data_IF_140105687660
#
_entry.id   IF_140105687660
#
_cell.length_a   1.000
_cell.length_b   1.000
_cell.length_c   1.000
_cell.angle_alpha   90.00
_cell.angle_beta   90.00
_cell.angle_gamma   90.00
#
_symmetry.space_group_name_H-M   'P 1'
#
loop_
_entity.id
_entity.type
_entity.pdbx_description
1 polymer ?
#
# COMPACT_ATOMS: atom_id res chain seq x y z
N UNK A 1 -30.75 -13.75 1.69
CA UNK A 1 -29.76 -12.63 1.09
C UNK A 1 -28.69 -11.61 2.35
N UNK A 2 -27.88 -12.34 2.65
CA UNK A 2 -26.75 -11.85 3.87
C UNK A 2 -26.08 -10.55 3.26
N UNK A 3 -26.68 -9.52 3.23
CA UNK A 3 -25.79 -8.40 3.39
C UNK A 3 -24.39 -8.09 4.00
N UNK A 4 -23.20 -8.41 3.17
CA UNK A 4 -21.95 -8.61 3.73
C UNK A 4 -21.89 -6.50 4.08
N UNK A 5 -22.32 -6.85 5.32
CA UNK A 5 -21.14 -5.43 5.73
C UNK A 5 -20.00 -5.50 5.66
N UNK A 6 -19.81 -5.00 4.74
CA UNK A 6 -18.14 -4.28 4.58
C UNK A 6 -17.55 -3.63 6.01
N UNK A 7 -17.37 -4.66 7.16
CA UNK A 7 -16.12 -3.61 8.41
C UNK A 7 -15.12 -3.23 7.75
N UNK A 8 -15.18 -1.83 7.30
CA UNK A 8 -13.81 -1.20 7.13
C UNK A 8 -13.29 -1.07 8.54
N UNK A 9 -12.59 -2.05 8.69
CA UNK A 9 -11.18 -1.82 10.04
C UNK A 9 -9.89 -1.31 9.66
N UNK A 10 -10.39 -0.29 9.32
CA UNK A 10 -8.90 0.70 9.21
C UNK A 10 -9.67 1.60 9.08
N UNK A 11 -9.75 3.65 9.60
CA UNK A 11 -10.27 4.92 9.69
C UNK A 11 -9.63 4.93 8.18
N UNK A 12 -9.71 5.43 7.11
CA UNK A 12 -9.35 5.76 5.91
C UNK A 12 -8.84 7.44 5.82
N UNK A 13 -9.08 7.82 7.25
CA UNK A 13 -8.55 9.17 7.81
C UNK A 13 -6.62 9.97 6.93
N UNK A 14 -5.97 8.82 7.13
CA UNK A 14 -4.52 8.50 7.29
C UNK A 14 -4.52 8.34 5.45
N UNK A 15 -4.40 7.90 4.52
CA UNK A 15 -4.23 8.37 3.22
C UNK A 15 -4.02 10.01 2.71
N UNK A 16 -2.81 10.51 3.23
CA UNK A 16 -1.67 11.63 3.06
C UNK A 16 -1.70 11.92 1.37
N UNK A 17 -2.38 12.35 0.58
CA UNK A 17 -1.96 12.92 -0.87
C UNK A 17 -0.21 12.30 -1.55
N UNK A 18 -0.26 11.54 -1.78
CA UNK A 18 1.10 11.47 -2.59
C UNK A 18 1.51 12.09 -3.47
N UNK A 19 0.73 12.64 -4.57
CA UNK A 19 0.69 13.27 -5.37
C UNK A 19 -0.53 13.79 -6.23
N UNK A 20 -0.01 15.05 -6.64
CA UNK A 20 -1.76 15.81 -7.37
C UNK A 20 -1.44 15.75 -9.23
N UNK A 21 -2.35 14.70 -9.48
CA UNK A 21 -2.46 14.31 -10.98
C UNK A 21 -3.33 14.91 -11.27
N UNK A 22 -3.79 14.91 -12.89
CA UNK A 22 -5.10 15.05 -13.84
C UNK A 22 -5.65 13.73 -13.42
N UNK A 23 -7.28 13.72 -12.98
CA UNK A 23 -8.47 12.77 -12.77
C UNK A 23 -8.35 12.23 -14.24
N UNK A 24 -8.08 11.13 -14.10
CA UNK A 24 -8.38 10.43 -15.82
C UNK A 24 -9.76 10.80 -16.52
N UNK A 25 -10.78 10.91 -15.90
CA UNK A 25 -12.18 11.07 -16.01
C UNK A 25 -12.37 12.26 -15.91
N UNK A 26 -12.42 13.20 -15.37
CA UNK A 26 -12.64 14.69 -14.93
C UNK A 26 -11.56 15.56 -15.76
N UNK A 27 -10.67 15.05 -16.17
CA UNK A 27 -9.09 16.25 -16.12
C UNK A 27 -8.83 17.30 -15.38
N UNK A 28 -9.68 17.48 -14.35
CA UNK A 28 -9.00 18.14 -13.21
C UNK A 28 -8.21 18.24 -12.27
N UNK A 29 -7.17 18.32 -11.78
CA UNK A 29 -6.66 18.39 -10.69
C UNK A 29 -7.47 17.30 -9.65
N UNK A 30 -6.30 16.41 -8.92
CA UNK A 30 -7.04 16.09 -8.03
C UNK A 30 -6.09 15.13 -7.36
N UNK A 31 -5.66 15.05 -5.90
CA UNK A 31 -4.84 13.77 -4.79
C UNK A 31 -4.98 12.44 -5.66
N UNK A 32 -3.93 12.09 -5.57
CA UNK A 32 -3.82 10.43 -5.89
C UNK A 32 -2.81 10.08 -4.82
N UNK A 33 -3.32 8.64 -4.11
CA UNK A 33 -2.80 7.66 -2.92
C UNK A 33 -1.51 6.74 -3.62
N UNK A 34 -0.41 7.03 -3.24
CA UNK A 34 0.64 5.51 -3.85
C UNK A 34 -0.22 4.49 -3.15
N UNK A 35 -0.65 3.35 -4.07
CA UNK A 35 -0.98 2.11 -3.92
C UNK A 35 0.34 0.97 -4.06
N UNK A 36 1.27 0.71 -4.51
CA UNK A 36 2.43 -0.18 -4.68
C UNK A 36 3.78 0.43 -5.51
N UNK A 37 4.73 0.00 -5.63
CA UNK A 37 5.82 0.66 -6.24
C UNK A 37 6.10 -0.66 -7.19
N UNK A 38 5.92 -0.38 -8.53
CA UNK A 38 5.57 -1.27 -9.28
C UNK A 38 7.24 -1.99 -9.75
N UNK A 39 7.83 -0.69 -10.50
CA UNK A 39 9.76 -1.01 -10.51
C UNK A 39 10.54 0.39 -10.28
N UNK A 40 11.21 0.43 -10.29
CA UNK A 40 12.55 1.24 -10.68
C UNK A 40 13.35 0.84 -11.34
N UNK A 41 13.66 1.41 -12.35
CA UNK A 41 14.51 1.23 -13.41
C UNK A 41 15.43 2.79 -14.17
N UNK A 42 16.07 3.05 -13.58
CA UNK A 42 16.94 4.09 -14.06
C UNK A 42 17.52 4.35 -15.37
N UNK A 43 16.97 5.03 -15.75
CA UNK A 43 17.55 5.63 -17.19
C UNK A 43 16.23 4.99 -18.49
N UNK A 44 14.96 4.52 -17.81
CA UNK A 44 14.45 3.89 -18.66
C UNK A 44 13.53 5.17 -19.66
N UNK A 45 13.00 4.98 -20.84
CA UNK A 45 12.10 5.95 -21.56
C UNK A 45 11.48 6.82 -20.90
N UNK A 46 10.42 5.92 -20.34
CA UNK A 46 9.00 6.17 -19.73
C UNK A 46 9.08 6.83 -18.29
N UNK A 47 10.10 6.85 -17.62
CA UNK A 47 10.33 7.54 -16.71
C UNK A 47 10.92 6.26 -15.48
N UNK A 48 12.05 6.39 -14.48
CA UNK A 48 12.70 5.66 -13.60
C UNK A 48 11.90 5.00 -12.39
N UNK A 49 11.06 5.36 -12.20
CA UNK A 49 9.89 5.55 -11.15
C UNK A 49 8.35 4.94 -11.69
N UNK A 50 7.93 3.62 -11.27
CA UNK A 50 6.09 3.22 -11.80
C UNK A 50 5.73 2.66 -11.02
N UNK A 51 5.09 4.02 -10.21
CA UNK A 51 3.99 3.55 -9.11
C UNK A 51 2.64 3.34 -9.53
N UNK A 52 2.25 1.96 -9.14
CA UNK A 52 0.67 2.53 -8.74
C UNK A 52 -0.28 3.64 -7.85
N UNK A 53 -0.90 4.04 -8.54
CA UNK A 53 -1.51 5.17 -8.04
C UNK A 53 -2.98 5.49 -7.81
N UNK A 54 -3.92 5.21 -7.06
CA UNK A 54 -5.31 5.94 -6.83
C UNK A 54 -5.91 6.98 -7.15
N UNK A 55 -7.06 7.32 -7.88
CA UNK A 55 -7.28 8.86 -7.96
C UNK A 55 -8.46 8.62 -6.63
N UNK A 56 -8.14 9.70 -5.93
CA UNK A 56 -9.32 9.99 -4.71
C UNK A 56 -10.40 10.43 -5.27
N UNK A 57 -10.44 10.64 -6.34
CA UNK A 57 -11.73 11.65 -6.96
C UNK A 57 -12.71 10.45 -7.41
N UNK A 58 -12.11 9.81 -8.62
CA UNK A 58 -13.04 8.70 -9.27
C UNK A 58 -12.30 7.35 -9.25
N UNK A 59 -11.58 7.30 -8.28
CA UNK A 59 -11.48 5.95 -7.40
C UNK A 59 -10.33 5.18 -8.39
N UNK A 60 -10.36 5.17 -9.85
CA UNK A 60 -9.43 4.54 -10.58
C UNK A 60 -7.73 4.02 -10.37
N UNK A 61 -7.41 3.43 -10.52
CA UNK A 61 -6.07 3.16 -10.32
C UNK A 61 -5.03 2.81 -11.94
N UNK A 62 -4.07 3.36 -12.22
CA UNK A 62 -3.58 3.56 -13.09
C UNK A 62 -1.71 3.33 -12.67
N UNK A 63 -0.94 3.23 -13.68
CA UNK A 63 0.45 3.81 -13.32
C UNK A 63 0.85 4.95 -13.59
N UNK A 64 1.60 5.32 -12.37
CA UNK A 64 2.23 6.98 -12.62
C UNK A 64 3.75 6.85 -13.08
N UNK A 65 4.40 7.38 -14.14
CA UNK A 65 5.30 6.97 -14.83
C UNK A 65 6.05 8.67 -14.06
N UNK A 66 6.92 8.30 -13.86
CA UNK A 66 7.95 9.32 -13.40
C UNK A 66 9.64 9.71 -13.11
N UNK A 67 10.05 10.75 -13.63
CA UNK A 67 12.37 10.20 -13.14
C UNK A 67 12.04 10.92 -11.86
N UNK A 68 11.45 11.88 -10.54
CA UNK A 68 11.48 12.63 -9.65
C UNK A 68 10.47 12.00 -8.96
N UNK A 69 10.50 11.98 -7.57
CA UNK A 69 9.72 11.49 -6.56
C UNK A 69 8.85 13.11 -6.05
N UNK A 70 7.95 12.85 -5.66
CA UNK A 70 7.29 14.14 -5.16
C UNK A 70 8.26 14.71 -3.74
N UNK A 71 8.82 14.09 -3.32
CA UNK A 71 9.55 14.26 -2.10
C UNK A 71 10.98 13.36 -2.39
N UNK A 72 11.90 13.87 -1.48
CA UNK A 72 13.41 13.82 -1.92
C UNK A 72 13.40 12.45 -1.02
N UNK A 73 12.97 12.15 -0.05
CA UNK A 73 13.42 11.42 1.24
C UNK A 73 12.62 10.19 1.06
N UNK A 74 11.60 9.88 -0.30
CA UNK A 74 11.20 8.77 -0.42
C UNK A 74 12.18 7.73 -0.83
N UNK A 75 11.85 6.59 -0.20
CA UNK A 75 12.98 5.80 -0.51
C UNK A 75 12.40 3.90 -0.50
N UNK A 76 12.23 3.13 -0.97
CA UNK A 76 11.37 1.84 -1.68
C UNK A 76 11.46 1.14 -0.07
N UNK A 77 10.54 0.09 0.01
CA UNK A 77 10.22 -0.38 1.33
C UNK A 77 9.79 -1.89 0.96
N UNK A 78 10.14 -3.18 1.01
CA UNK A 78 9.93 -4.44 0.83
C UNK A 78 8.72 -4.78 2.04
N UNK A 79 8.21 -4.72 1.46
CA UNK A 79 6.34 -5.04 2.63
C UNK A 79 6.40 -6.70 2.32
N UNK A 80 6.31 -7.68 3.26
CA UNK A 80 5.57 -9.05 3.09
C UNK A 80 4.48 -9.08 4.30
N UNK A 81 3.59 -9.51 3.82
CA UNK A 81 2.33 -9.90 4.63
C UNK A 81 2.09 -11.59 4.97
N UNK A 82 2.05 -11.90 6.13
CA UNK A 82 2.43 -13.45 6.13
C UNK A 82 0.91 -13.23 7.13
N UNK A 83 -0.05 -14.15 7.32
CA UNK A 83 -1.36 -14.23 7.39
C UNK A 83 -1.04 -15.75 8.10
N UNK A 84 -2.52 -15.95 9.21
CA UNK A 84 -2.76 -17.66 9.57
C UNK A 84 -4.06 -17.37 10.14
N UNK A 85 -5.03 -18.09 9.92
CA UNK A 85 -6.54 -18.34 10.23
C UNK A 85 -6.08 -18.91 11.59
N UNK A 86 -6.69 -17.47 12.42
CA UNK A 86 -7.26 -17.81 13.78
C UNK A 86 -7.90 -19.20 14.06
N UNK A 87 -6.95 -20.39 13.93
CA UNK A 87 -8.08 -21.81 14.42
C UNK A 87 -7.18 -21.76 15.66
N UNK A 88 -8.44 -21.74 16.95
CA UNK A 88 -7.97 -21.55 18.56
C UNK A 88 -7.11 -23.11 18.91
N UNK A 89 -5.61 -23.17 19.24
CA UNK A 89 -5.01 -24.58 19.61
C UNK A 89 -3.89 -25.02 18.47
N UNK A 90 -3.94 -24.05 17.12
CA UNK A 90 -2.85 -24.37 16.45
C UNK A 90 -1.68 -23.70 15.92
N UNK A 91 -0.58 -23.94 16.24
CA UNK A 91 0.81 -22.89 16.16
C UNK A 91 0.76 -23.19 14.55
N UNK A 92 -0.27 -22.59 14.02
CA UNK A 92 0.39 -22.38 12.55
C UNK A 92 1.25 -21.08 12.30
N UNK A 93 2.40 -21.17 11.93
CA UNK A 93 3.53 -20.80 11.35
C UNK A 93 2.80 -19.60 10.33
N UNK A 94 2.63 -18.11 10.33
CA UNK A 94 1.72 -17.42 9.67
C UNK A 94 2.53 -17.84 7.60
N UNK A 95 1.71 -18.45 6.90
CA UNK A 95 2.62 -18.19 5.48
C UNK A 95 2.53 -17.03 4.98
N UNK A 96 3.15 -16.65 3.90
CA UNK A 96 3.40 -15.50 2.92
C UNK A 96 2.31 -15.66 2.47
N UNK A 97 1.49 -14.71 2.61
CA UNK A 97 0.44 -14.42 1.59
C UNK A 97 0.62 -13.39 0.36
N UNK A 98 1.77 -12.08 1.07
CA UNK A 98 1.73 -11.19 -0.33
C UNK A 98 3.09 -10.77 0.04
N UNK A 99 3.87 -10.45 -0.77
CA UNK A 99 5.07 -9.34 -1.00
C UNK A 99 4.86 -8.53 -1.94
N UNK A 100 4.89 -6.80 -1.85
CA UNK A 100 5.07 -5.80 -2.60
C UNK A 100 6.35 -4.78 -1.99
N UNK A 101 6.59 -3.63 -2.73
CA UNK A 101 7.13 -2.95 -2.66
C UNK A 101 6.12 -1.40 -2.38
N UNK A 102 6.62 -0.33 -1.35
CA UNK A 102 6.48 0.86 -1.41
C UNK A 102 6.73 1.72 -1.02
N UNK A 103 6.57 3.37 -1.11
CA UNK A 103 7.55 4.47 -1.97
C UNK A 103 7.35 5.05 0.06
N UNK A 104 7.95 5.18 1.23
CA UNK A 104 7.84 5.88 2.00
C UNK A 104 9.10 6.62 2.67
N UNK A 105 8.88 7.40 3.40
CA UNK A 105 9.96 8.00 4.35
C UNK A 105 10.83 7.41 5.05
N UNK A 106 9.89 6.43 5.88
CA UNK A 106 10.66 5.76 7.03
C UNK A 106 9.91 4.59 7.21
N UNK A 107 10.06 3.47 8.10
CA UNK A 107 9.24 2.17 7.71
C UNK A 107 7.97 2.06 8.75
N UNK A 108 7.78 2.97 9.75
CA UNK A 108 6.39 3.47 10.35
C UNK A 108 5.86 4.17 8.91
N UNK A 109 6.01 4.45 8.30
CA UNK A 109 4.98 5.12 6.88
C UNK A 109 4.67 4.10 6.10
N UNK A 110 6.18 3.43 6.18
CA UNK A 110 5.86 2.08 4.76
C UNK A 110 4.91 0.83 5.52
N UNK A 111 4.69 0.80 6.98
CA UNK A 111 4.00 -0.06 7.36
C UNK A 111 2.29 0.46 7.42
N UNK A 112 2.11 1.86 7.98
CA UNK A 112 1.09 2.46 7.27
C UNK A 112 0.28 2.54 5.87
N UNK A 113 0.97 2.39 5.00
CA UNK A 113 1.02 2.44 3.38
C UNK A 113 0.49 1.05 3.21
N UNK A 114 1.31 -0.06 3.26
CA UNK A 114 1.41 -1.34 3.75
C UNK A 114 -0.39 -1.92 3.71
N UNK A 115 -1.24 -1.16 4.69
CA UNK A 115 -2.58 -1.47 4.77
C UNK A 115 -3.55 -1.41 4.15
N UNK A 116 -2.83 -0.08 3.48
CA UNK A 116 -3.71 0.09 2.09
C UNK A 116 -2.87 -0.66 0.40
N UNK A 117 -1.85 -1.04 0.78
CA UNK A 117 -1.35 -1.49 -0.68
C UNK A 117 -1.43 -2.69 -1.06
N UNK A 118 -2.33 -3.53 -0.05
CA UNK A 118 -2.41 -5.16 0.17
C UNK A 118 -3.50 -5.05 -0.71
N UNK A 119 -3.46 -6.32 -1.11
CA UNK A 119 -4.85 -7.48 -2.01
C UNK A 119 -5.85 -7.76 -1.33
N UNK A 120 -5.28 -7.89 0.51
CA UNK A 120 -6.08 -9.14 0.73
C UNK A 120 -7.32 -8.61 1.71
N UNK A 121 -8.33 -9.65 2.10
CA UNK A 121 -9.16 -9.33 2.56
C UNK A 121 -8.70 -9.91 3.71
N UNK A 122 -8.51 -8.94 4.75
CA UNK A 122 -8.03 -8.98 6.36
C UNK A 122 -8.97 -9.58 7.26
N UNK A 123 -9.71 -9.54 7.00
CA UNK A 123 -11.07 -10.05 7.97
C UNK A 123 -11.15 -11.65 8.36
N UNK A 124 -10.93 -11.98 9.90
CA UNK A 124 -10.83 -12.42 10.51
C UNK A 124 -9.14 -13.71 10.43
N UNK A 125 -8.30 -13.00 9.92
CA UNK A 125 -7.04 -13.42 10.07
C UNK A 125 -5.76 -12.32 10.74
N UNK A 126 -5.07 -13.04 11.70
CA UNK A 126 -3.82 -12.63 12.29
C UNK A 126 -3.13 -11.92 11.42
N UNK A 127 -2.35 -11.06 10.98
CA UNK A 127 -2.00 -10.22 10.07
C UNK A 127 -0.56 -9.91 10.42
N UNK A 128 0.95 -10.83 9.99
CA UNK A 128 2.16 -10.22 10.53
C UNK A 128 2.52 -9.49 9.22
N UNK A 129 2.81 -8.04 9.51
CA UNK A 129 3.66 -7.26 8.24
C UNK A 129 4.74 -7.15 8.93
N UNK A 130 5.66 -7.55 7.81
CA UNK A 130 7.08 -7.40 7.67
C UNK A 130 7.85 -5.92 6.72
N UNK A 131 8.19 -5.08 7.34
CA UNK A 131 8.86 -4.18 6.34
C UNK A 131 10.86 -4.44 6.37
N UNK A 132 11.21 -4.79 5.27
CA UNK A 132 12.43 -4.63 5.00
C UNK A 132 13.41 -6.15 5.81
N UNK A 133 11.83 -6.78 5.75
CA UNK A 133 12.09 -8.67 6.88
C UNK A 133 11.99 -8.12 8.57
N UNK A 134 12.00 -6.96 8.77
CA UNK A 134 11.81 -6.91 10.63
C UNK A 134 10.13 -6.59 10.64
N UNK A 135 9.97 -7.47 11.61
CA UNK A 135 8.63 -6.92 11.82
C UNK A 135 8.09 -6.11 12.42
N UNK A 136 7.22 -5.32 11.48
CA UNK A 136 6.79 -4.03 12.22
C UNK A 136 5.14 -4.11 12.92
N UNK A 137 5.29 -3.30 13.96
CA UNK A 137 3.63 -2.88 14.40
C UNK A 137 3.41 -1.57 14.58
N UNK A 138 1.57 -1.72 14.31
CA UNK A 138 1.73 0.31 14.89
C UNK A 138 2.21 0.85 15.97
N UNK A 139 3.28 0.97 16.06
CA UNK A 139 4.18 2.03 17.46
C UNK A 139 2.53 3.11 18.13
N UNK A 140 1.70 3.01 18.21
CA UNK A 140 0.57 3.34 18.69
C UNK A 140 -0.01 2.85 20.24
N UNK A 141 0.32 1.17 19.67
CA UNK A 141 0.35 0.45 20.48
C UNK A 141 1.73 -0.65 21.13
#
# INVERSE_FOLDING_TARGET
MASLRTVTGGTADYLKAFVTLKCPTSRHESPHVQRRLLAHWPGHRKGSWHILVRCSSCGLEYVWYTDTLPVTQLQPFLIRLHAAAFLPGTEVLPDLVEEFSVLAVDRQAAYRQAQFGSEMPVAGQVVVTYVDNEEERDARF
#
